data_IF_740171398052
#
_entry.id   IF_740171398052
#
_cell.length_a   1.000
_cell.length_b   1.000
_cell.length_c   1.000
_cell.angle_alpha   90.00
_cell.angle_beta   90.00
_cell.angle_gamma   90.00
#
_symmetry.space_group_name_H-M   'P 1'
#
loop_
_entity.id
_entity.type
_entity.pdbx_description
1 polymer ?
#
# COMPACT_ATOMS: atom_id res chain seq x y z
N UNK A 1 -5.98 -12.24 -19.11
CA UNK A 1 -6.16 -12.33 -17.54
C UNK A 1 -6.70 -10.86 -16.80
N UNK A 2 -7.71 -11.27 -16.83
CA UNK A 2 -8.33 -9.41 -15.79
C UNK A 2 -7.88 -8.80 -14.62
N UNK A 3 -6.20 -9.38 -14.40
CA UNK A 3 -5.85 -9.22 -13.12
C UNK A 3 -4.35 -7.94 -14.00
N UNK A 4 -4.28 -7.19 -12.95
CA UNK A 4 -2.91 -6.15 -13.38
C UNK A 4 -2.01 -6.26 -11.40
N UNK A 5 -0.41 -5.58 -11.91
CA UNK A 5 0.22 -5.59 -10.96
C UNK A 5 -0.22 -4.11 -10.86
N UNK A 6 -0.46 -3.91 -9.56
CA UNK A 6 -1.39 -2.51 -8.72
C UNK A 6 -0.33 -2.48 -7.91
N UNK A 7 1.05 -2.60 -7.03
CA UNK A 7 2.22 -2.45 -6.29
C UNK A 7 2.48 -1.18 -7.08
N UNK A 8 2.66 0.43 -6.22
CA UNK A 8 3.15 1.45 -6.38
C UNK A 8 4.45 1.70 -5.81
N UNK A 9 5.58 1.87 -6.29
CA UNK A 9 6.52 1.64 -5.12
C UNK A 9 8.12 1.91 -5.73
N UNK A 10 9.09 2.98 -4.92
CA UNK A 10 10.06 3.50 -5.00
C UNK A 10 11.17 2.97 -4.32
N UNK A 11 12.22 2.30 -4.52
CA UNK A 11 13.25 2.59 -3.57
C UNK A 11 14.62 3.33 -4.02
N UNK A 12 15.19 4.00 -3.46
CA UNK A 12 16.26 4.62 -3.45
C UNK A 12 17.59 4.44 -2.14
N UNK A 13 18.40 5.01 -2.27
CA UNK A 13 19.17 5.52 -1.56
C UNK A 13 19.28 6.48 -0.99
N UNK A 14 19.24 6.96 0.62
CA UNK A 14 19.04 7.82 1.26
C UNK A 14 20.49 8.16 1.90
N UNK A 15 20.79 9.61 2.44
CA UNK A 15 22.03 10.10 3.02
C UNK A 15 21.49 9.60 4.59
N UNK A 16 22.61 9.02 5.25
CA UNK A 16 22.87 8.30 6.28
C UNK A 16 24.22 9.51 7.09
N UNK A 17 23.74 10.10 7.88
CA UNK A 17 24.63 11.21 9.11
C UNK A 17 25.29 10.57 9.50
N UNK A 18 26.30 9.30 9.00
CA UNK A 18 27.74 8.65 9.93
C UNK A 18 28.36 9.84 10.91
N UNK A 19 28.59 9.26 11.98
CA UNK A 19 29.34 10.27 13.09
C UNK A 19 30.64 10.06 12.82
N UNK A 20 31.09 8.85 12.16
CA UNK A 20 32.62 9.00 11.54
C UNK A 20 32.85 9.59 10.39
N UNK A 21 31.80 10.30 9.51
CA UNK A 21 32.49 11.34 9.08
C UNK A 21 32.35 10.22 7.19
N UNK A 22 31.99 9.07 7.56
CA UNK A 22 32.16 8.24 6.25
C UNK A 22 30.84 8.08 5.48
N UNK A 23 30.94 8.19 4.03
CA UNK A 23 29.90 8.42 2.92
C UNK A 23 28.70 7.44 2.86
N UNK A 24 27.78 6.71 4.01
CA UNK A 24 27.32 5.78 4.06
C UNK A 24 26.10 6.14 3.33
N UNK A 25 25.19 5.17 3.24
CA UNK A 25 23.87 5.17 2.17
C UNK A 25 23.11 4.32 2.99
N UNK A 26 21.60 4.59 3.38
CA UNK A 26 20.43 4.02 3.63
C UNK A 26 19.33 3.57 2.80
N UNK A 27 18.75 1.95 2.70
CA UNK A 27 18.12 1.88 1.92
C UNK A 27 16.48 2.49 2.32
N UNK A 28 15.45 3.38 1.63
CA UNK A 28 14.43 4.24 1.82
C UNK A 28 13.42 4.00 0.33
N UNK A 29 12.64 3.18 0.85
CA UNK A 29 10.81 2.88 0.14
C UNK A 29 10.04 3.88 0.13
N UNK A 30 9.50 4.39 -0.58
CA UNK A 30 7.95 4.68 -0.90
C UNK A 30 6.76 3.66 -1.43
N UNK A 31 5.52 4.27 -1.00
CA UNK A 31 4.75 3.40 -1.16
C UNK A 31 3.04 3.61 -0.56
N UNK A 32 2.38 3.68 -1.40
CA UNK A 32 0.64 3.77 -1.02
C UNK A 32 -0.13 3.69 -2.20
N UNK A 33 -1.22 4.60 -2.48
CA UNK A 33 -1.98 4.85 -3.46
C UNK A 33 -1.41 5.25 -4.76
N UNK A 34 -0.33 6.54 -4.34
CA UNK A 34 -0.38 7.46 -5.68
C UNK A 34 0.91 6.74 -6.88
N UNK A 35 0.17 6.51 -7.99
CA UNK A 35 1.31 6.20 -9.22
C UNK A 35 2.01 7.57 -9.06
N UNK A 36 3.51 7.22 -10.39
CA UNK A 36 4.32 8.82 -10.72
C UNK A 36 3.40 8.52 -12.16
N UNK A 37 2.67 9.22 -12.13
CA UNK A 37 1.64 9.34 -13.51
C UNK A 37 1.15 10.83 -13.52
N UNK A 38 0.26 10.88 -14.96
CA UNK A 38 -0.19 12.55 -14.68
C UNK A 38 -1.75 12.20 -13.53
N UNK A 39 -2.43 13.37 -12.87
CA UNK A 39 -3.40 13.38 -12.62
C UNK A 39 -3.26 13.51 -10.88
N UNK A 40 -2.20 12.92 -9.97
CA UNK A 40 -1.75 12.20 -9.49
C UNK A 40 -1.34 13.51 -8.15
N UNK A 41 -0.72 14.66 -8.70
CA UNK A 41 -0.18 16.03 -7.94
C UNK A 41 -1.53 16.53 -7.70
N UNK A 42 -1.54 16.96 -6.39
CA UNK A 42 -2.46 17.76 -6.03
C UNK A 42 -2.65 18.51 -4.51
N UNK A 43 -3.19 19.14 -3.87
CA UNK A 43 -2.90 19.90 -2.69
C UNK A 43 -4.07 19.50 -1.90
N UNK A 44 -4.20 19.70 -0.34
CA UNK A 44 -5.03 18.96 -0.07
C UNK A 44 -6.64 19.97 0.25
N UNK A 45 -6.08 20.83 -0.11
CA UNK A 45 -7.42 21.76 -0.73
C UNK A 45 -8.15 21.77 -1.85
N UNK A 46 -8.01 20.84 -2.89
CA UNK A 46 -8.19 20.27 -4.00
C UNK A 46 -9.28 20.95 -5.20
N UNK A 47 -8.29 22.29 -5.85
CA UNK A 47 -8.81 23.16 -6.33
C UNK A 47 -9.04 22.65 -7.40
N UNK A 48 -10.59 22.70 -7.98
CA UNK A 48 -11.39 22.34 -9.25
C UNK A 48 -11.30 23.22 -10.43
N UNK A 49 -10.84 24.61 -10.38
CA UNK A 49 -10.62 26.06 -11.65
C UNK A 49 -9.57 26.48 -11.57
N UNK A 50 -9.00 26.67 -9.87
CA UNK A 50 -7.50 27.62 -9.94
C UNK A 50 -6.42 27.40 -10.34
N UNK A 51 -6.43 25.62 -10.33
CA UNK A 51 -4.96 25.48 -11.00
C UNK A 51 -4.88 25.17 -12.31
N UNK A 52 -6.14 24.73 -12.78
CA UNK A 52 -5.90 24.07 -14.42
C UNK A 52 -5.28 25.24 -15.10
N UNK A 53 -4.95 26.17 -15.15
CA UNK A 53 -4.04 27.05 -15.92
C UNK A 53 -2.62 26.71 -15.56
N UNK A 54 -2.07 26.43 -14.23
CA UNK A 54 -0.36 26.41 -13.61
C UNK A 54 -0.37 24.56 -13.36
N UNK A 55 -0.06 24.39 -12.62
CA UNK A 55 0.31 23.25 -12.19
C UNK A 55 -0.22 21.82 -12.30
N UNK A 56 -2.49 22.23 -12.78
CA UNK A 56 -2.57 20.90 -12.95
C UNK A 56 -3.33 21.58 -14.58
N UNK A 57 -2.27 22.16 -15.55
CA UNK A 57 -2.57 22.33 -17.37
C UNK A 57 -1.82 21.18 -17.90
N UNK A 58 -2.01 20.50 -18.94
CA UNK A 58 -1.80 19.78 -19.38
C UNK A 58 -0.50 19.43 -19.54
N UNK A 59 0.30 18.48 -19.22
CA UNK A 59 -0.86 17.22 -19.52
C UNK A 59 -0.73 16.64 -18.16
N UNK A 60 -0.71 17.55 -16.73
CA UNK A 60 -1.33 17.02 -15.14
C UNK A 60 -3.15 17.25 -15.85
N UNK A 61 -3.59 18.02 -16.51
CA UNK A 61 -4.95 17.84 -16.76
C UNK A 61 -5.66 16.59 -16.51
N UNK A 62 -6.50 16.08 -15.32
CA UNK A 62 -6.97 14.71 -14.72
C UNK A 62 -8.33 14.93 -14.86
N UNK A 63 -9.65 14.16 -15.85
CA UNK A 63 -10.79 14.02 -15.32
C UNK A 63 -11.41 12.82 -16.58
N UNK A 64 -11.78 11.84 -15.37
CA UNK A 64 -12.31 10.72 -16.39
C UNK A 64 -13.90 10.87 -15.83
N UNK A 65 -14.30 11.51 -14.52
CA UNK A 65 -16.04 11.63 -14.63
C UNK A 65 -16.56 11.53 -15.79
N UNK A 66 -15.98 13.18 -16.56
CA UNK A 66 -16.59 14.21 -17.53
C UNK A 66 -15.24 14.36 -18.74
N UNK A 67 -15.77 13.27 -19.57
CA UNK A 67 -14.83 13.32 -20.81
C UNK A 67 -14.58 15.21 -21.63
N UNK A 68 -15.87 16.12 -21.65
CA UNK A 68 -16.17 17.22 -21.82
C UNK A 68 -15.62 18.48 -21.69
N UNK A 69 -14.69 18.02 -20.87
CA UNK A 69 -14.30 19.17 -19.89
C UNK A 69 -12.37 18.74 -19.95
N UNK A 70 -11.78 20.50 -20.14
CA UNK A 70 -10.73 20.33 -20.26
C UNK A 70 -9.60 21.51 -19.53
N UNK A 71 -8.81 21.42 -19.61
CA UNK A 71 -7.91 22.78 -18.43
C UNK A 71 -8.32 24.11 -19.28
N UNK A 72 -8.75 24.29 -19.77
CA UNK A 72 -9.28 25.67 -20.29
C UNK A 72 -10.96 26.39 -19.62
N UNK A 73 -11.49 25.12 -18.89
CA UNK A 73 -12.80 25.55 -18.83
C UNK A 73 -13.18 24.51 -17.29
N UNK A 74 -12.70 23.64 -16.92
CA UNK A 74 -13.02 22.43 -16.24
C UNK A 74 -14.04 21.92 -15.53
N UNK A 75 -14.07 21.52 -14.67
CA UNK A 75 -13.45 21.44 -13.14
C UNK A 75 -12.12 20.25 -13.50
N UNK A 76 -11.07 20.45 -13.34
CA UNK A 76 -10.59 18.81 -12.97
C UNK A 76 -11.36 17.93 -12.46
N UNK A 77 -10.60 16.88 -12.12
CA UNK A 77 -11.09 16.10 -10.93
C UNK A 77 -9.59 15.92 -10.21
N UNK A 78 -9.67 16.38 -8.93
CA UNK A 78 -9.05 16.34 -7.78
C UNK A 78 -8.20 15.13 -7.98
N UNK A 79 -6.92 14.64 -6.61
CA UNK A 79 -6.60 13.68 -6.58
C UNK A 79 -6.29 13.23 -4.65
N UNK A 80 -7.53 12.92 -4.13
CA UNK A 80 -7.22 12.49 -2.71
C UNK A 80 -6.21 11.45 -2.58
N UNK A 81 -5.55 11.36 -2.19
CA UNK A 81 -4.68 9.52 -1.82
C UNK A 81 -3.76 9.97 -0.85
N UNK A 82 -3.05 8.90 -0.07
CA UNK A 82 -2.30 8.60 0.67
C UNK A 82 -0.79 7.74 0.38
N UNK A 83 0.10 7.98 0.64
CA UNK A 83 1.33 7.47 0.57
C UNK A 83 2.66 7.60 1.80
N UNK A 84 3.43 6.57 2.04
CA UNK A 84 4.60 6.65 3.21
C UNK A 84 5.53 6.98 2.42
N UNK A 85 6.50 7.27 3.47
CA UNK A 85 7.91 6.63 3.39
C UNK A 85 8.09 6.06 4.42
N UNK A 86 9.16 4.94 4.04
CA UNK A 86 9.62 3.92 5.12
C UNK A 86 11.57 3.87 4.92
N UNK A 87 11.80 3.83 6.29
CA UNK A 87 13.48 3.66 6.58
C UNK A 87 13.38 2.86 7.29
N UNK A 88 14.74 2.29 7.87
CA UNK A 88 15.19 1.18 8.60
C UNK A 88 14.85 0.02 8.10
N UNK A 89 14.68 -1.42 9.14
CA UNK A 89 14.52 -2.89 8.34
C UNK A 89 13.49 -3.30 7.61
N UNK A 90 12.16 -2.19 7.39
CA UNK A 90 11.22 -2.19 6.95
C UNK A 90 11.63 -2.06 5.13
N UNK A 91 12.00 -1.08 4.82
CA UNK A 91 12.66 -0.77 3.67
C UNK A 91 13.27 -2.11 2.90
N UNK A 92 13.94 -2.69 3.50
CA UNK A 92 14.49 -4.22 2.93
C UNK A 92 13.07 -5.37 2.59
N UNK A 93 12.45 -5.28 3.52
CA UNK A 93 11.33 -6.02 3.30
C UNK A 93 10.62 -5.55 1.84
N UNK A 94 10.46 -4.27 1.36
CA UNK A 94 10.26 -3.34 0.10
C UNK A 94 10.74 -3.90 -0.90
N UNK A 95 12.71 -3.91 -0.47
CA UNK A 95 13.30 -4.32 -2.01
C UNK A 95 13.19 -5.97 -2.20
N UNK A 96 13.05 -6.77 -1.00
CA UNK A 96 13.16 -7.80 -0.82
C UNK A 96 11.87 -8.56 -1.91
N UNK A 97 10.47 -7.73 -1.68
CA UNK A 97 9.39 -8.13 -2.80
C UNK A 97 9.58 -7.80 -4.04
N UNK A 98 10.35 -6.37 -4.39
CA UNK A 98 10.89 -6.14 -6.05
C UNK A 98 11.98 -7.12 -6.67
N UNK A 99 12.45 -7.65 -5.52
CA UNK A 99 13.73 -8.68 -6.01
C UNK A 99 12.74 -9.83 -6.36
N UNK A 100 12.01 -10.38 -5.40
CA UNK A 100 11.43 -11.70 -5.73
C UNK A 100 10.72 -11.74 -6.80
N UNK A 101 9.72 -10.39 -7.06
CA UNK A 101 9.55 -10.17 -8.53
C UNK A 101 10.12 -10.31 -9.87
N UNK A 102 10.72 -9.05 -9.90
CA UNK A 102 11.99 -9.40 -10.84
C UNK A 102 13.04 -10.72 -11.33
N UNK A 103 13.00 -11.51 -10.27
CA UNK A 103 13.14 -12.65 -10.43
C UNK A 103 12.27 -13.79 -11.06
N UNK A 104 11.12 -13.57 -11.19
CA UNK A 104 9.74 -14.38 -11.55
C UNK A 104 9.43 -13.84 -12.81
N UNK A 105 9.68 -12.30 -13.42
CA UNK A 105 9.07 -12.06 -14.74
C UNK A 105 10.07 -11.33 -15.26
N UNK A 106 11.41 -10.87 -14.45
CA UNK A 106 12.04 -10.75 -15.78
C UNK A 106 13.67 -11.99 -15.95
N UNK A 107 12.99 -13.09 -15.78
CA UNK A 107 14.20 -14.34 -15.17
C UNK A 107 15.34 -13.93 -16.23
N UNK A 108 15.43 -14.05 -17.42
CA UNK A 108 16.57 -13.47 -18.06
C UNK A 108 17.80 -12.32 -17.68
N UNK A 109 17.10 -11.31 -17.08
CA UNK A 109 17.76 -10.34 -16.80
C UNK A 109 17.99 -10.16 -15.34
N UNK A 110 18.03 -11.46 -14.35
CA UNK A 110 18.63 -11.43 -13.13
C UNK A 110 19.86 -10.82 -12.57
N UNK A 111 20.95 -10.91 -13.59
CA UNK A 111 21.94 -10.51 -13.46
C UNK A 111 22.05 -8.90 -13.77
N UNK A 112 20.87 -8.40 -13.79
CA UNK A 112 20.52 -6.65 -13.63
C UNK A 112 20.03 -6.20 -12.20
N UNK A 113 19.62 -7.42 -11.35
CA UNK A 113 19.37 -6.96 -10.07
C UNK A 113 20.56 -6.14 -9.12
N UNK A 114 19.75 -4.88 -9.04
CA UNK A 114 20.97 -3.76 -8.34
C UNK A 114 21.42 -5.23 -6.87
N UNK A 115 22.62 -5.27 -6.71
CA UNK A 115 23.68 -5.45 -5.70
C UNK A 115 23.67 -4.42 -4.67
N UNK A 116 23.36 -4.34 -3.67
CA UNK A 116 23.57 -3.48 -2.83
C UNK A 116 25.10 -3.46 -2.62
N UNK A 117 25.90 -2.62 -2.58
CA UNK A 117 27.17 -2.22 -2.06
C UNK A 117 27.59 -2.25 -0.45
N UNK A 118 28.61 -2.76 -0.26
CA UNK A 118 28.90 -2.65 1.51
C UNK A 118 29.01 -1.40 2.12
N UNK A 119 29.15 -0.10 1.36
CA UNK A 119 28.58 1.22 1.84
C UNK A 119 27.14 1.54 2.06
N UNK A 120 26.61 0.70 2.08
CA UNK A 120 24.78 0.76 2.49
C UNK A 120 24.71 0.26 4.11
N UNK A 121 23.99 0.73 4.80
CA UNK A 121 23.48 0.11 6.12
C UNK A 121 22.78 -0.96 6.19
N UNK A 122 23.24 -1.57 6.26
CA UNK A 122 22.98 -3.08 6.43
C UNK A 122 21.61 -3.08 7.75
N UNK A 123 20.60 -4.17 6.96
CA UNK A 123 19.19 -4.35 7.59
C UNK A 123 19.67 -4.31 9.41
N UNK A 124 20.56 -5.42 9.90
CA UNK A 124 20.81 -4.78 11.59
C UNK A 124 21.38 -3.59 11.78
N UNK A 125 22.46 -3.12 11.28
CA UNK A 125 23.01 -1.89 11.23
C UNK A 125 21.57 -0.71 11.61
N UNK A 126 20.53 -0.91 10.66
CA UNK A 126 19.01 -0.12 10.53
C UNK A 126 18.57 -0.08 12.12
N UNK A 127 18.30 -1.23 12.60
CA UNK A 127 17.75 -1.50 13.91
C UNK A 127 18.72 -0.81 14.99
N UNK A 128 19.84 -0.70 14.95
CA UNK A 128 20.39 0.10 16.19
C UNK A 128 20.13 1.32 15.71
N UNK A 129 20.45 2.02 14.59
CA UNK A 129 20.35 3.33 14.49
C UNK A 129 19.30 3.94 14.93
N UNK A 130 18.14 3.17 14.74
CA UNK A 130 16.79 3.63 15.21
C UNK A 130 16.07 2.88 16.72
N UNK A 131 17.08 2.38 17.67
CA UNK A 131 17.05 1.60 18.57
C UNK A 131 16.67 2.33 19.52
N UNK A 132 17.25 3.63 19.87
CA UNK A 132 16.80 4.93 20.51
C UNK A 132 16.24 5.73 20.15
N UNK A 133 15.64 6.24 19.30
CA UNK A 133 15.03 6.68 18.38
C UNK A 133 13.32 6.66 19.43
N UNK A 134 13.04 8.01 19.77
CA UNK A 134 11.72 8.02 20.47
C UNK A 134 10.42 8.00 19.65
N UNK A 135 10.60 8.87 18.20
CA UNK A 135 9.80 8.91 17.23
C UNK A 135 9.74 7.66 16.49
N UNK A 136 10.32 6.66 16.95
CA UNK A 136 10.08 4.80 16.33
C UNK A 136 9.30 4.76 15.75
N UNK A 137 8.74 3.81 14.62
CA UNK A 137 7.78 2.94 14.44
C UNK A 137 8.12 1.36 14.39
N UNK A 138 7.60 0.81 14.92
CA UNK A 138 7.61 -0.56 14.44
C UNK A 138 6.63 -0.79 13.31
N UNK A 139 7.04 -1.48 12.34
CA UNK A 139 6.51 -1.44 11.24
C UNK A 139 6.57 -2.84 10.52
N UNK A 140 5.46 -3.65 9.85
CA UNK A 140 5.91 -5.05 9.25
C UNK A 140 4.92 -4.50 7.73
N UNK A 141 5.78 -5.32 6.34
CA UNK A 141 5.18 -5.00 5.41
C UNK A 141 4.22 -6.41 5.63
N UNK A 142 3.16 -6.24 4.24
CA UNK A 142 1.92 -6.80 4.08
C UNK A 142 2.10 -6.80 2.52
N UNK A 143 1.66 -7.89 1.73
CA UNK A 143 1.23 -7.80 0.38
C UNK A 143 0.18 -9.11 -0.31
N UNK A 144 -0.47 -8.59 -1.34
CA UNK A 144 -1.16 -9.24 -1.98
C UNK A 144 -0.43 -9.85 -3.18
N UNK A 145 -0.31 -11.66 -3.02
CA UNK A 145 0.68 -11.91 -4.52
C UNK A 145 0.65 -12.90 -4.73
N UNK A 146 0.87 -13.90 -5.62
CA UNK A 146 1.08 -15.50 -6.09
C UNK A 146 2.23 -15.84 -6.74
N UNK A 147 2.08 -17.02 -6.95
CA UNK A 147 3.57 -17.80 -7.31
C UNK A 147 3.56 -16.89 -8.78
N UNK A 148 3.19 -16.47 -9.63
CA UNK A 148 2.93 -15.84 -11.16
C UNK A 148 3.56 -14.95 -10.76
N UNK A 149 3.77 -13.82 -9.90
CA UNK A 149 4.08 -12.69 -9.77
C UNK A 149 5.24 -12.56 -9.33
N UNK A 150 5.72 -13.59 -8.07
CA UNK A 150 6.91 -13.50 -7.11
C UNK A 150 7.32 -14.98 -7.15
N UNK A 151 8.85 -15.62 -6.51
CA UNK A 151 9.03 -16.09 -6.34
C UNK A 151 9.40 -16.05 -4.68
N UNK A 152 8.37 -17.01 -3.97
CA UNK A 152 8.60 -16.75 -2.70
C UNK A 152 8.01 -18.80 -1.93
N UNK A 153 8.56 -18.37 -0.82
CA UNK A 153 7.99 -20.48 -0.41
C UNK A 153 6.45 -20.00 0.18
N UNK A 154 6.00 -21.03 0.65
CA UNK A 154 4.69 -21.52 0.97
C UNK A 154 5.02 -21.47 2.95
N UNK A 155 5.86 -21.60 3.18
CA UNK A 155 6.34 -22.07 4.40
C UNK A 155 6.27 -20.48 5.25
N UNK A 156 6.52 -19.25 4.32
CA UNK A 156 6.25 -18.00 4.98
C UNK A 156 4.83 -18.13 5.90
N UNK A 157 4.65 -17.18 7.07
CA UNK A 157 3.30 -16.81 7.60
C UNK A 157 2.53 -15.99 6.90
N UNK A 158 1.24 -16.54 6.62
CA UNK A 158 0.31 -16.34 5.60
C UNK A 158 0.57 -16.19 4.34
N UNK A 159 1.42 -17.33 3.86
CA UNK A 159 1.20 -18.00 2.79
C UNK A 159 0.57 -19.15 2.73
N UNK A 160 -0.39 -19.45 1.54
CA UNK A 160 -1.40 -21.07 1.68
C UNK A 160 -0.95 -21.14 0.17
N UNK A 161 -1.58 -22.62 0.20
CA UNK A 161 -2.14 -22.98 -1.54
C UNK A 161 -3.04 -22.75 -1.76
N UNK A 162 -3.54 -21.69 -2.85
CA UNK A 162 -5.04 -21.87 -3.24
C UNK A 162 -5.22 -22.19 -4.81
N UNK A 163 -5.89 -23.73 -5.06
CA UNK A 163 -5.93 -24.44 -6.14
C UNK A 163 -4.61 -24.66 -6.86
N UNK A 164 -4.04 -25.27 -6.35
CA UNK A 164 -2.08 -26.10 -6.28
C UNK A 164 -1.37 -24.56 -6.74
N UNK A 165 -1.64 -23.44 -6.34
CA UNK A 165 -0.52 -22.29 -6.40
C UNK A 165 -0.30 -21.35 -4.98
N UNK A 166 0.74 -21.19 -4.60
CA UNK A 166 1.18 -19.83 -4.01
C UNK A 166 0.15 -19.36 -3.91
N UNK A 167 -0.49 -18.58 -2.90
CA UNK A 167 -0.91 -17.41 -2.35
C UNK A 167 -0.69 -16.84 -1.70
N UNK A 168 -0.15 -15.64 -1.06
CA UNK A 168 0.33 -15.02 0.04
C UNK A 168 -0.80 -13.38 0.18
N UNK A 169 -1.58 -13.50 0.75
CA UNK A 169 -3.11 -12.74 1.28
C UNK A 169 -2.75 -11.52 2.72
N UNK A 170 -1.24 -11.42 2.95
CA UNK A 170 -0.89 -11.19 4.24
C UNK A 170 -2.13 -9.19 4.68
N UNK A 171 -1.80 -8.90 3.58
CA UNK A 171 -2.62 -7.65 4.11
C UNK A 171 -4.31 -7.82 3.93
N UNK A 172 -5.15 -9.02 3.20
CA UNK A 172 -6.53 -9.08 3.83
C UNK A 172 -6.30 -9.50 5.53
N UNK A 173 -5.92 -10.02 6.21
CA UNK A 173 -5.38 -11.12 6.82
C UNK A 173 -5.24 -9.75 8.21
N UNK A 174 -4.16 -8.92 7.57
CA UNK A 174 -3.67 -7.43 8.98
C UNK A 174 -5.04 -7.06 8.99
N UNK A 175 -5.87 -6.32 7.85
CA UNK A 175 -7.03 -5.80 8.11
C UNK A 175 -7.78 -6.48 8.99
N UNK A 176 -8.13 -7.38 8.86
CA UNK A 176 -9.44 -8.43 9.88
C UNK A 176 -8.50 -8.50 11.21
N UNK A 177 -6.92 -8.75 11.32
CA UNK A 177 -6.50 -8.52 12.72
C UNK A 177 -6.67 -7.04 12.89
N UNK A 178 -6.54 -6.01 12.72
CA UNK A 178 -6.82 -4.70 13.00
C UNK A 178 -8.22 -4.53 13.48
N UNK A 179 -8.94 -4.79 12.64
CA UNK A 179 -10.17 -4.67 12.55
C UNK A 179 -11.15 -5.40 14.14
N UNK A 180 -10.38 -6.84 14.33
CA UNK A 180 -10.62 -7.29 15.65
C UNK A 180 -10.27 -6.34 16.92
N UNK A 181 -9.33 -6.26 16.73
CA UNK A 181 -8.17 -5.59 18.09
C UNK A 181 -8.91 -4.14 18.14
N UNK A 182 -9.41 -3.21 17.30
CA UNK A 182 -10.07 -2.38 17.54
C UNK A 182 -10.73 -1.87 18.36
N UNK A 183 -10.73 -0.99 19.54
CA UNK A 183 -11.35 -0.99 20.79
C UNK A 183 -12.59 0.05 20.52
N UNK A 184 -12.16 1.61 20.20
CA UNK A 184 -12.96 3.10 19.98
C UNK A 184 -13.66 3.22 18.70
N UNK A 185 -12.70 3.07 17.81
CA UNK A 185 -12.80 3.53 16.36
C UNK A 185 -12.09 3.03 14.85
N UNK A 186 -12.79 3.03 13.94
CA UNK A 186 -12.02 2.41 12.88
C UNK A 186 -12.40 3.99 11.72
N UNK A 187 -11.67 4.24 10.98
CA UNK A 187 -11.41 4.82 9.94
C UNK A 187 -10.64 4.31 8.29
N UNK A 188 -11.23 4.33 7.31
CA UNK A 188 -11.30 3.98 6.57
C UNK A 188 -11.62 4.92 5.26
N UNK A 189 -10.18 4.64 4.83
CA UNK A 189 -10.14 5.52 3.16
C UNK A 189 -9.83 4.58 2.36
N UNK A 190 -11.16 4.89 1.13
CA UNK A 190 -10.31 3.17 -0.05
C UNK A 190 -11.32 3.73 -1.29
N UNK A 191 -10.51 3.27 -2.47
CA UNK A 191 -11.38 3.67 -3.40
C UNK A 191 -12.30 2.72 -3.88
N UNK A 192 -12.46 1.38 -2.80
CA UNK A 192 -13.65 0.12 -3.08
C UNK A 192 -13.81 0.12 -1.50
N UNK A 193 -15.26 -0.12 -2.14
CA UNK A 193 -15.60 -0.87 -0.47
C UNK A 193 -16.55 -1.59 -0.56
N UNK A 194 -16.60 -2.91 -0.74
CA UNK A 194 -17.26 -3.99 -1.36
C UNK A 194 -16.79 -5.31 -0.93
N UNK A 195 -17.47 -6.29 -0.26
CA UNK A 195 -16.92 -7.94 0.16
C UNK A 195 -17.99 -8.48 0.78
N UNK A 196 -17.27 -9.71 1.48
CA UNK A 196 -18.13 -10.64 2.08
C UNK A 196 -19.45 -10.80 1.13
N UNK A 197 -19.32 -11.55 0.78
CA UNK A 197 -20.84 -11.79 -0.34
C UNK A 197 -21.50 -13.03 0.29
N UNK A 198 -20.59 -13.40 0.93
CA UNK A 198 -21.57 -14.76 1.47
C UNK A 198 -23.02 -14.28 2.63
N UNK A 199 -22.42 -13.29 2.61
CA UNK A 199 -23.85 -11.97 3.67
C UNK A 199 -24.92 -11.25 2.82
N UNK A 200 -24.35 -11.35 1.49
CA UNK A 200 -25.13 -11.24 0.59
C UNK A 200 -26.99 -11.62 0.43
N UNK A 201 -27.94 -10.58 0.24
CA UNK A 201 -29.34 -11.31 -0.02
C UNK A 201 -29.46 -12.03 -0.91
N UNK A 202 -28.60 -11.83 -2.14
CA UNK A 202 -28.55 -12.71 -3.31
C UNK A 202 -27.23 -12.22 -3.78
N UNK A 203 -26.94 -13.46 -5.20
CA UNK A 203 -26.20 -13.91 -5.22
C UNK A 203 -24.40 -14.14 -4.15
N UNK A 204 -24.88 -14.96 -3.14
CA UNK A 204 -24.48 -15.18 -1.88
C UNK A 204 -23.24 -16.23 -1.91
N UNK A 205 -21.65 -15.91 -1.81
CA UNK A 205 -20.82 -16.41 -2.24
C UNK A 205 -20.24 -16.25 -3.51
N UNK A 206 -21.21 -16.02 -4.64
CA UNK A 206 -20.58 -15.67 -6.18
C UNK A 206 -19.83 -15.40 -6.52
N UNK A 207 -18.84 -14.06 -5.55
CA UNK A 207 -17.82 -13.63 -5.70
C UNK A 207 -16.95 -12.65 -4.52
N UNK A 208 -16.18 -12.05 -4.82
CA UNK A 208 -15.45 -10.73 -4.07
C UNK A 208 -15.74 -11.64 -2.18
N UNK A 209 -15.33 -12.98 -2.41
CA UNK A 209 -14.97 -13.58 -0.65
C UNK A 209 -14.47 -12.92 0.54
N UNK A 210 -13.48 -11.90 0.47
CA UNK A 210 -12.81 -11.51 0.96
C UNK A 210 -14.47 -11.04 2.62
N UNK A 211 -13.37 -10.81 3.50
CA UNK A 211 -14.30 -10.64 4.93
C UNK A 211 -14.35 -9.18 5.64
N UNK A 212 -13.70 -8.24 4.81
CA UNK A 212 -13.29 -6.74 5.57
C UNK A 212 -14.54 -6.73 6.44
N UNK A 213 -15.89 -6.56 4.97
CA UNK A 213 -16.82 -5.80 5.64
C UNK A 213 -17.57 -5.86 6.61
N UNK A 214 -17.67 -7.39 6.71
CA UNK A 214 -18.13 -8.49 7.85
C UNK A 214 -17.57 -8.66 8.71
N UNK A 215 -15.92 -8.59 9.27
CA UNK A 215 -15.07 -7.73 10.46
C UNK A 215 -16.00 -6.75 10.83
N UNK A 216 -15.90 -5.48 10.28
CA UNK A 216 -16.39 -4.12 10.69
C UNK A 216 -17.85 -4.14 11.15
N UNK A 217 -18.69 -5.25 10.74
CA UNK A 217 -19.88 -5.35 11.23
C UNK A 217 -20.14 -6.31 12.49
N UNK A 218 -19.15 -7.17 12.60
CA UNK A 218 -18.88 -8.14 13.53
C UNK A 218 -18.38 -7.65 15.01
N UNK A 219 -17.46 -6.60 14.81
CA UNK A 219 -17.21 -5.81 16.10
C UNK A 219 -17.77 -4.44 16.26
N UNK A 220 -18.53 -3.70 15.56
CA UNK A 220 -19.50 -3.19 16.06
C UNK A 220 -20.63 -4.12 16.68
N UNK A 221 -21.44 -4.85 15.75
CA UNK A 221 -22.37 -5.58 17.05
C UNK A 221 -21.78 -6.31 18.10
N UNK A 222 -20.12 -6.79 18.20
CA UNK A 222 -19.58 -6.91 19.71
C UNK A 222 -19.62 -5.85 20.39
N UNK A 223 -19.67 -4.93 20.26
CA UNK A 223 -19.52 -3.41 21.15
C UNK A 223 -21.06 -2.85 21.40
N UNK A 224 -21.89 -2.91 20.38
CA UNK A 224 -23.35 -2.89 21.09
C UNK A 224 -23.55 -4.17 22.16
N UNK A 225 -23.11 -5.27 21.75
CA UNK A 225 -23.69 -6.47 22.63
C UNK A 225 -22.64 -5.92 23.93
N UNK A 226 -21.35 -5.77 24.02
CA UNK A 226 -20.86 -4.67 25.73
C UNK A 226 -21.68 -3.79 26.17
N UNK A 227 -22.21 -2.82 25.30
CA UNK A 227 -22.56 -1.27 25.90
C UNK A 227 -21.59 -0.42 25.40
N UNK A 228 -20.53 -0.69 24.40
CA UNK A 228 -19.67 0.10 24.39
C UNK A 228 -19.36 1.16 23.18
N UNK A 229 -19.02 2.23 23.32
CA UNK A 229 -18.91 3.01 22.47
C UNK A 229 -18.28 2.82 21.45
N UNK A 230 -19.09 2.58 20.08
CA UNK A 230 -17.34 2.23 18.98
C UNK A 230 -17.94 3.10 17.65
N UNK A 231 -17.35 3.77 16.98
CA UNK A 231 -17.62 4.26 15.37
C UNK A 231 -17.14 3.29 14.42
N UNK A 232 -17.38 3.05 13.14
CA UNK A 232 -16.56 2.98 11.77
C UNK A 232 -16.93 3.63 10.52
N UNK A 233 -16.03 5.00 10.29
CA UNK A 233 -16.50 5.95 9.37
C UNK A 233 -15.72 5.51 8.27
N UNK A 234 -16.34 5.29 7.01
CA UNK A 234 -15.87 4.90 5.93
C UNK A 234 -16.00 6.06 5.02
N UNK A 235 -15.12 6.80 4.28
CA UNK A 235 -15.29 7.75 3.38
C UNK A 235 -14.79 6.72 1.63
N UNK A 236 -15.49 6.97 0.48
CA UNK A 236 -15.29 6.47 -0.93
C UNK A 236 -15.38 7.66 -1.64
N UNK A 237 -15.07 7.30 -3.08
CA UNK A 237 -15.29 8.08 -4.20
C UNK A 237 -16.57 8.34 -4.69
#
# INVERSE_FOLDING_TARGET
GLWTHHQKVVICDGAVNAQDGSERRALVAFLGGLDLTDGRYDYPEHPLFRTIGTVHKEPDFYQNCWGTTSSEYGPRQPWHDVHLRVEGPAAFDVLQNFEERWKKQVADEVDALYQLPNFFVSREEEKVRFADDPDRFTCQVFRSIDERSAQFEVSMPGAFPKKGRAVEATIHRAYCHQIRRAQRYIYIENQYFMGSSHGWLKHAGDTTLQIIPLEIVQKIISKIKSKERFCAYIAIP
#
